data_IF_062479124043
#
_entry.id   IF_062479124043
#
_cell.length_a   1.000
_cell.length_b   1.000
_cell.length_c   1.000
_cell.angle_alpha   90.00
_cell.angle_beta   90.00
_cell.angle_gamma   90.00
#
_symmetry.space_group_name_H-M   'P 1'
#
loop_
_entity.id
_entity.type
_entity.pdbx_description
1 polymer ?
#
# COMPACT_ATOMS: atom_id res chain seq x y z
N UNK A 1 -19.51 42.33 -19.05
CA UNK A 1 -18.61 43.35 -18.97
C UNK A 1 -19.02 44.89 -17.90
N UNK A 2 -20.72 45.36 -18.47
CA UNK A 2 -20.74 46.83 -17.96
C UNK A 2 -21.29 46.96 -16.25
N UNK A 3 -20.97 45.79 -15.50
CA UNK A 3 -21.48 45.66 -14.15
C UNK A 3 -19.86 46.08 -13.76
N UNK A 4 -18.94 46.12 -14.20
CA UNK A 4 -17.42 46.16 -13.48
C UNK A 4 -17.03 47.51 -13.80
N UNK A 5 -16.80 48.09 -12.79
CA UNK A 5 -15.72 49.34 -12.17
C UNK A 5 -14.71 49.16 -12.87
N UNK A 6 -14.49 49.61 -14.26
CA UNK A 6 -13.43 49.33 -15.11
C UNK A 6 -12.87 51.15 -15.65
N UNK A 7 -11.67 51.37 -15.45
CA UNK A 7 -10.69 52.04 -16.40
C UNK A 7 -9.65 51.85 -16.93
N UNK A 8 -8.98 53.13 -17.60
CA UNK A 8 -7.82 52.93 -18.09
C UNK A 8 -7.11 53.79 -17.72
N UNK A 9 -5.40 53.04 -17.13
CA UNK A 9 -4.63 53.69 -16.36
C UNK A 9 -3.95 54.43 -17.35
N UNK A 10 -2.99 55.54 -17.42
CA UNK A 10 -2.18 56.06 -17.77
C UNK A 10 -1.39 56.04 -18.97
N UNK A 11 -1.33 54.07 -18.74
CA UNK A 11 -0.71 53.68 -19.74
C UNK A 11 -1.76 52.68 -20.61
N UNK A 12 -2.64 53.12 -20.45
CA UNK A 12 -4.11 52.62 -20.90
C UNK A 12 -4.11 51.04 -21.10
N UNK A 13 -4.07 50.39 -19.47
CA UNK A 13 -3.79 49.52 -19.66
C UNK A 13 -5.89 49.18 -18.53
N UNK A 14 -5.84 48.12 -18.86
CA UNK A 14 -7.34 48.72 -18.11
C UNK A 14 -7.29 47.73 -16.67
N UNK A 15 -8.06 48.68 -15.43
CA UNK A 15 -7.68 48.29 -13.91
C UNK A 15 -9.22 48.20 -13.48
N UNK A 16 -9.72 47.47 -12.49
CA UNK A 16 -10.88 46.96 -11.52
C UNK A 16 -10.63 47.98 -10.60
N UNK A 17 -11.64 48.92 -9.81
CA UNK A 17 -11.64 49.47 -8.53
C UNK A 17 -12.69 49.07 -8.21
N UNK A 18 -12.06 48.62 -6.37
CA UNK A 18 -13.39 47.35 -5.76
C UNK A 18 -13.37 48.55 -4.52
N UNK A 19 -14.35 47.92 -3.65
CA UNK A 19 -13.83 48.69 -1.92
C UNK A 19 -12.54 48.87 -1.32
N UNK A 20 -11.73 48.72 -2.06
CA UNK A 20 -10.13 48.80 -0.68
C UNK A 20 -9.63 50.02 -1.75
N UNK A 21 -10.18 50.87 -1.81
CA UNK A 21 -9.73 52.33 -2.18
C UNK A 21 -8.75 52.88 -0.83
N UNK A 22 -9.36 53.20 0.17
CA UNK A 22 -8.99 53.79 1.35
C UNK A 22 -8.17 53.00 2.48
N UNK A 23 -7.60 51.19 2.05
CA UNK A 23 -6.70 50.54 2.12
C UNK A 23 -5.86 50.95 2.46
N UNK A 24 -4.58 50.45 3.28
CA UNK A 24 -3.22 50.71 3.12
C UNK A 24 -2.54 49.74 2.24
N UNK A 25 -3.47 49.00 1.64
CA UNK A 25 -2.43 47.93 0.76
C UNK A 25 -2.04 48.70 -0.62
N UNK A 26 -0.97 47.79 -1.42
CA UNK A 26 -0.65 48.61 -2.55
C UNK A 26 -1.79 48.93 -3.85
N UNK A 27 -1.19 50.04 -4.37
CA UNK A 27 -2.31 50.38 -5.76
C UNK A 27 -2.66 49.87 -6.83
N UNK A 28 -1.44 48.66 -6.92
CA UNK A 28 -1.79 47.35 -7.78
C UNK A 28 -2.76 46.44 -7.06
N UNK A 29 -2.89 46.08 -5.59
CA UNK A 29 -4.37 45.23 -5.21
C UNK A 29 -5.40 46.23 -4.78
N UNK A 30 -5.02 47.20 -4.78
CA UNK A 30 -6.39 47.86 -4.53
C UNK A 30 -7.38 48.20 -6.13
N UNK A 31 -6.61 48.49 -7.54
CA UNK A 31 -6.46 48.72 -8.77
C UNK A 31 -6.28 47.41 -9.79
N UNK A 32 -6.52 46.21 -9.88
CA UNK A 32 -5.94 44.64 -9.96
C UNK A 32 -5.94 45.41 -11.59
N UNK A 33 -5.29 45.10 -12.82
CA UNK A 33 -5.42 44.62 -13.56
C UNK A 33 -6.06 43.76 -14.23
N UNK A 34 -7.13 44.15 -15.08
CA UNK A 34 -8.19 42.72 -15.77
C UNK A 34 -7.35 42.09 -17.12
N UNK A 35 -7.20 40.75 -16.87
CA UNK A 35 -6.64 39.85 -17.56
C UNK A 35 -7.95 38.97 -17.88
N UNK A 36 -7.95 38.65 -19.47
CA UNK A 36 -9.60 37.53 -20.09
C UNK A 36 -9.60 36.36 -19.17
N UNK A 37 -10.80 35.95 -18.89
CA UNK A 37 -10.63 34.25 -18.81
C UNK A 37 -9.97 33.67 -19.93
N UNK A 38 -10.29 32.84 -19.44
CA UNK A 38 -9.47 31.06 -20.99
C UNK A 38 -8.26 32.33 -21.69
N UNK A 39 -7.09 32.95 -21.29
CA UNK A 39 -6.25 33.02 -22.31
C UNK A 39 -5.29 32.75 -21.91
N UNK A 40 -4.39 32.45 -22.97
CA UNK A 40 -3.20 31.64 -22.93
C UNK A 40 -2.07 33.08 -21.33
N UNK A 41 -2.26 34.03 -21.13
CA UNK A 41 -1.75 35.13 -20.61
C UNK A 41 -2.24 34.62 -18.88
N UNK A 42 -3.87 34.09 -18.73
CA UNK A 42 -4.46 33.81 -17.63
C UNK A 42 -4.27 33.01 -16.82
N UNK A 43 -3.70 31.74 -18.28
CA UNK A 43 -3.18 30.28 -17.68
C UNK A 43 -1.58 30.49 -16.90
N UNK A 44 -0.92 31.38 -17.69
CA UNK A 44 0.19 31.44 -17.41
C UNK A 44 0.74 32.30 -16.14
N UNK A 45 -0.19 33.36 -16.22
CA UNK A 45 -0.07 34.49 -14.67
C UNK A 45 -0.11 33.12 -13.28
N UNK A 46 -1.33 32.58 -13.61
CA UNK A 46 -1.90 31.53 -12.25
C UNK A 46 -0.66 30.69 -12.27
N UNK A 47 0.03 29.87 -13.63
CA UNK A 47 0.84 29.01 -13.05
C UNK A 47 1.82 29.74 -12.48
N UNK A 48 2.66 30.95 -13.23
CA UNK A 48 3.64 31.38 -12.17
C UNK A 48 3.39 31.81 -10.64
N UNK A 49 2.17 32.09 -10.12
CA UNK A 49 1.96 32.28 -8.77
C UNK A 49 1.72 30.97 -8.37
N UNK A 50 0.95 30.55 -8.56
CA UNK A 50 1.42 28.74 -8.16
C UNK A 50 2.38 27.81 -7.72
N UNK A 51 3.75 27.91 -9.59
CA UNK A 51 4.80 27.60 -9.06
C UNK A 51 5.87 28.17 -8.13
N UNK A 52 5.65 29.20 -7.46
CA UNK A 52 6.58 29.42 -6.89
C UNK A 52 6.63 28.74 -5.12
N UNK A 53 6.20 27.96 -4.95
CA UNK A 53 5.05 27.43 -3.62
C UNK A 53 4.22 26.03 -3.56
N UNK A 54 3.78 26.16 -4.63
CA UNK A 54 2.96 24.93 -4.48
C UNK A 54 1.07 25.66 -3.43
N UNK A 55 0.81 26.27 -3.63
CA UNK A 55 0.18 27.04 -2.55
C UNK A 55 -1.71 26.24 -3.01
N UNK A 56 -2.07 25.99 -1.57
CA UNK A 56 -3.69 25.82 -2.03
C UNK A 56 -4.44 26.55 -3.29
N UNK A 57 -5.68 26.08 -3.89
CA UNK A 57 -6.49 27.18 -4.38
C UNK A 57 -6.47 28.21 -4.14
N UNK A 58 -7.18 28.58 -2.77
CA UNK A 58 -7.44 29.38 -2.43
C UNK A 58 -6.77 30.78 -2.14
N UNK A 59 -5.07 30.05 -1.72
CA UNK A 59 -4.54 30.83 -1.35
C UNK A 59 -3.48 31.12 -2.51
N UNK A 60 -3.15 30.79 -3.89
CA UNK A 60 -3.08 30.78 -4.99
C UNK A 60 -4.23 32.23 -5.79
N UNK A 61 -5.60 32.09 -5.12
CA UNK A 61 -6.32 32.69 -5.51
C UNK A 61 -6.33 33.88 -5.48
N UNK A 62 -5.78 34.45 -3.86
CA UNK A 62 -5.27 35.59 -2.82
C UNK A 62 -4.19 36.45 -3.70
N UNK A 63 -3.33 35.10 -4.29
CA UNK A 63 -2.13 36.06 -4.52
C UNK A 63 -2.57 36.48 -6.05
N UNK A 64 -3.00 35.84 -7.16
CA UNK A 64 -3.27 36.34 -8.30
C UNK A 64 -4.03 37.82 -7.95
N UNK A 65 -4.72 37.77 -7.40
CA UNK A 65 -5.64 38.78 -6.71
C UNK A 65 -5.30 40.10 -6.36
N UNK A 66 -4.10 39.80 -5.80
CA UNK A 66 -3.26 41.01 -5.38
C UNK A 66 -2.59 41.95 -6.51
N UNK A 67 -2.62 41.61 -7.37
CA UNK A 67 -1.92 42.11 -8.75
C UNK A 67 -3.53 42.03 -10.01
N UNK A 68 -4.26 41.11 -10.06
CA UNK A 68 -4.84 40.59 -11.39
C UNK A 68 -5.87 40.26 -11.00
N UNK A 69 -7.71 41.08 -11.87
CA UNK A 69 -8.19 40.88 -11.90
C UNK A 69 -8.93 39.79 -12.99
N UNK A 70 -9.54 38.70 -12.53
CA UNK A 70 -9.57 37.17 -13.59
C UNK A 70 -10.88 36.93 -13.68
N UNK A 71 -11.99 36.73 -14.63
CA UNK A 71 -13.37 36.30 -14.19
C UNK A 71 -13.24 34.72 -14.06
N UNK A 72 -13.72 34.54 -13.52
CA UNK A 72 -13.66 32.78 -13.32
C UNK A 72 -12.83 32.47 -12.46
N UNK A 73 -11.77 33.03 -11.85
CA UNK A 73 -10.40 32.72 -11.48
C UNK A 73 -10.58 31.43 -10.98
N UNK A 74 -11.67 30.73 -9.93
CA UNK A 74 -11.47 30.01 -9.28
C UNK A 74 -11.75 28.77 -9.82
N UNK A 75 -12.19 28.57 -11.06
CA UNK A 75 -12.34 27.47 -11.86
C UNK A 75 -10.94 27.44 -12.59
N UNK A 76 -10.58 28.46 -12.89
CA UNK A 76 -9.17 27.93 -14.00
C UNK A 76 -7.99 27.75 -12.82
N UNK A 77 -7.88 28.52 -11.42
CA UNK A 77 -6.93 28.03 -10.90
C UNK A 77 -7.31 26.13 -10.27
N UNK A 78 -8.32 25.88 -10.23
CA UNK A 78 -8.85 24.20 -10.33
C UNK A 78 -8.54 23.50 -10.95
N UNK A 79 -8.18 24.20 -12.55
CA UNK A 79 -8.24 23.57 -13.20
C UNK A 79 -6.54 23.28 -13.12
N UNK A 80 -5.78 24.27 -13.25
CA UNK A 80 -4.48 24.36 -13.21
C UNK A 80 -3.58 23.39 -12.09
N UNK A 81 -3.99 24.02 -10.75
CA UNK A 81 -3.89 23.15 -9.90
C UNK A 81 -3.59 21.34 -9.76
N UNK A 82 -4.87 21.17 -10.14
CA UNK A 82 -5.11 19.64 -10.46
C UNK A 82 -4.57 19.24 -11.63
N UNK A 83 -3.88 19.46 -12.81
CA UNK A 83 -3.01 19.49 -13.49
C UNK A 83 -1.53 19.62 -12.91
N UNK A 84 -1.14 20.02 -12.35
CA UNK A 84 0.49 20.35 -11.41
C UNK A 84 0.44 19.01 -11.07
N UNK A 85 1.61 18.38 -11.66
CA UNK A 85 2.43 16.97 -11.33
C UNK A 85 3.02 17.18 -9.91
N UNK A 86 4.03 18.42 -9.72
CA UNK A 86 4.08 18.23 -8.08
C UNK A 86 3.06 18.25 -7.18
N UNK A 87 2.24 18.83 -7.06
CA UNK A 87 0.78 19.12 -6.70
C UNK A 87 0.07 17.11 -6.79
N UNK A 88 -0.14 16.89 -8.05
CA UNK A 88 -0.46 15.30 -7.60
C UNK A 88 0.85 14.42 -7.03
N UNK A 89 1.57 14.70 -7.24
CA UNK A 89 2.86 13.56 -6.73
C UNK A 89 2.58 13.43 -4.86
N UNK A 90 2.40 15.02 -4.37
CA UNK A 90 2.39 15.00 -3.45
C UNK A 90 1.18 15.36 -2.30
N UNK A 91 -0.02 15.63 -3.08
CA UNK A 91 -1.10 15.91 -1.94
C UNK A 91 -2.48 14.59 -2.84
N UNK A 92 -2.33 14.07 -3.51
CA UNK A 92 -3.07 13.03 -4.38
C UNK A 92 -2.91 11.54 -3.31
N UNK A 93 -4.09 11.18 -3.40
CA UNK A 93 -4.63 9.86 -2.13
C UNK A 93 -3.45 8.94 -3.19
N UNK A 94 -3.25 7.70 -2.31
CA UNK A 94 -2.87 6.81 -2.94
C UNK A 94 -3.83 5.93 -3.36
N UNK A 95 -4.04 5.07 -5.23
CA UNK A 95 -4.74 4.61 -5.62
C UNK A 95 -6.14 4.14 -4.96
N UNK A 96 -7.35 4.31 -4.94
CA UNK A 96 -8.47 3.49 -4.32
C UNK A 96 -8.03 1.73 -4.13
N UNK A 97 -7.99 1.63 -3.13
CA UNK A 97 -8.09 0.31 -2.94
C UNK A 97 -9.05 -0.73 -3.76
N UNK A 98 -8.97 -1.47 -4.60
CA UNK A 98 -9.99 -2.65 -4.94
C UNK A 98 -11.13 -2.89 -3.43
N UNK A 99 -12.21 -3.00 -4.00
CA UNK A 99 -13.62 -3.23 -2.76
C UNK A 99 -12.40 -4.77 -2.82
N UNK A 100 -13.00 -4.63 -1.60
CA UNK A 100 -12.54 -5.83 -0.64
C UNK A 100 -13.25 -6.91 -1.13
N UNK A 101 -12.81 -8.38 -1.44
CA UNK A 101 -13.12 -9.26 -2.07
C UNK A 101 -13.64 -10.11 -1.46
N UNK A 102 -14.31 -11.35 -1.51
CA UNK A 102 -14.74 -12.20 -0.78
C UNK A 102 -13.56 -13.19 0.03
N UNK A 103 -14.16 -13.75 1.57
CA UNK A 103 -12.28 -14.08 2.23
C UNK A 103 -12.66 -15.61 1.57
N UNK A 104 -11.23 -16.11 1.50
CA UNK A 104 -11.68 -17.56 0.82
C UNK A 104 -11.87 -19.04 1.76
N UNK A 105 -12.97 -19.94 1.07
CA UNK A 105 -13.22 -20.63 1.29
C UNK A 105 -13.01 -21.19 2.31
N UNK A 106 -11.53 -21.67 2.69
CA UNK A 106 -10.86 -22.53 3.77
C UNK A 106 -10.69 -21.46 4.93
N UNK A 107 -10.98 -20.11 4.90
CA UNK A 107 -10.89 -19.14 6.00
C UNK A 107 -12.03 -19.53 6.68
N UNK A 108 -13.49 -19.82 5.76
CA UNK A 108 -15.32 -19.22 6.43
C UNK A 108 -16.12 -20.71 6.25
N UNK A 109 -15.27 -21.77 5.36
CA UNK A 109 -15.92 -22.94 5.58
C UNK A 109 -15.54 -23.64 6.33
N UNK A 110 -16.18 -24.52 7.48
CA UNK A 110 -16.10 -25.72 8.60
C UNK A 110 -14.98 -26.83 7.69
N UNK A 111 -13.95 -26.96 8.66
CA UNK A 111 -12.87 -28.13 8.23
C UNK A 111 -12.47 -28.67 9.75
N UNK A 112 -11.77 -29.78 9.57
CA UNK A 112 -10.89 -30.40 10.43
C UNK A 112 -9.92 -29.18 11.21
N UNK A 113 -9.27 -29.47 12.20
CA UNK A 113 -8.29 -28.58 12.69
C UNK A 113 -6.91 -28.93 12.46
N UNK A 114 -6.61 -27.84 11.73
CA UNK A 114 -5.11 -27.75 11.11
C UNK A 114 -5.35 -28.65 9.79
N UNK A 115 -6.65 -28.83 9.11
CA UNK A 115 -6.68 -28.89 7.73
C UNK A 115 -6.37 -27.88 6.76
N UNK A 116 -6.25 -26.76 6.64
CA UNK A 116 -5.85 -25.55 5.95
C UNK A 116 -4.92 -24.90 7.29
N UNK A 117 -3.87 -24.83 6.67
CA UNK A 117 -2.44 -24.40 7.63
C UNK A 117 -1.89 -23.10 6.99
N UNK A 118 -1.28 -21.87 7.87
CA UNK A 118 -0.72 -20.81 7.58
C UNK A 118 1.01 -20.97 8.63
N UNK A 119 1.61 -20.76 7.84
CA UNK A 119 3.38 -20.65 8.28
C UNK A 119 3.81 -19.35 8.37
N UNK A 120 4.39 -18.75 9.19
CA UNK A 120 5.25 -17.85 9.87
C UNK A 120 6.28 -17.84 10.50
N UNK A 121 7.63 -17.56 10.44
CA UNK A 121 8.59 -17.23 11.09
C UNK A 121 8.55 -16.18 11.91
N UNK A 122 9.21 -15.86 13.10
CA UNK A 122 9.23 -14.69 14.14
C UNK A 122 11.04 -14.66 14.73
N UNK A 123 11.03 -13.81 14.91
CA UNK A 123 12.61 -13.80 15.04
C UNK A 123 13.62 -13.03 14.24
N UNK A 124 14.76 -12.72 14.71
CA UNK A 124 15.83 -13.48 15.70
C UNK A 124 15.80 -13.14 16.87
N UNK A 125 15.34 -14.35 18.05
CA UNK A 125 15.24 -14.65 19.19
C UNK A 125 16.69 -14.55 20.00
N UNK A 126 16.78 -13.20 20.54
CA UNK A 126 17.89 -13.75 21.31
C UNK A 126 18.45 -14.54 22.43
N UNK A 127 19.10 -15.63 22.09
CA UNK A 127 19.29 -16.69 23.19
C UNK A 127 20.96 -16.91 24.21
N UNK A 128 20.77 -17.42 25.04
CA UNK A 128 21.93 -18.09 25.65
C UNK A 128 22.16 -19.48 24.96
N UNK A 129 23.16 -19.52 24.48
CA UNK A 129 23.26 -21.09 23.98
C UNK A 129 24.00 -21.99 25.26
N UNK A 130 24.17 -23.37 25.66
CA UNK A 130 25.18 -23.58 27.14
C UNK A 130 26.43 -23.49 27.08
N UNK A 131 26.88 -23.06 26.00
CA UNK A 131 28.63 -22.53 25.90
C UNK A 131 28.85 -21.15 26.65
N UNK A 132 27.83 -20.77 26.66
CA UNK A 132 27.69 -18.73 27.64
C UNK A 132 27.73 -17.51 26.23
N UNK A 133 27.51 -18.50 24.90
CA UNK A 133 27.56 -17.66 23.84
C UNK A 133 26.44 -17.23 23.42
N UNK A 134 25.96 -15.83 23.08
CA UNK A 134 24.79 -15.58 22.49
C UNK A 134 24.52 -15.92 20.95
N UNK A 135 23.12 -16.46 20.66
CA UNK A 135 22.94 -17.33 19.63
C UNK A 135 21.62 -16.62 19.21
N UNK A 136 21.36 -16.56 17.98
CA UNK A 136 20.18 -16.86 17.61
C UNK A 136 18.78 -18.17 17.50
N UNK A 137 17.80 -17.92 17.98
CA UNK A 137 16.66 -18.68 17.45
C UNK A 137 15.55 -17.85 16.65
N UNK A 138 14.69 -18.81 15.83
CA UNK A 138 13.78 -18.12 15.24
C UNK A 138 12.37 -19.20 15.72
N UNK A 139 11.19 -18.33 16.23
CA UNK A 139 10.10 -19.12 16.44
C UNK A 139 9.21 -19.49 15.00
N UNK A 140 8.41 -20.38 14.79
CA UNK A 140 7.80 -20.83 13.78
C UNK A 140 6.23 -20.98 14.54
N UNK A 141 5.65 -20.23 13.46
CA UNK A 141 4.19 -20.38 13.72
C UNK A 141 3.45 -20.76 12.54
N UNK A 142 2.71 -22.21 13.24
CA UNK A 142 1.77 -22.48 12.13
C UNK A 142 -0.08 -22.29 13.09
N UNK A 143 -0.54 -21.75 12.34
CA UNK A 143 -1.99 -21.20 12.66
C UNK A 143 -2.77 -22.22 11.67
N UNK A 144 -3.70 -22.33 12.19
CA UNK A 144 -5.28 -23.12 11.63
C UNK A 144 -6.44 -21.97 11.12
N UNK A 145 -6.36 -22.42 9.77
CA UNK A 145 -7.42 -21.03 9.28
C UNK A 145 -8.59 -21.00 9.69
N UNK A 146 -9.17 -21.97 9.97
CA UNK A 146 -10.14 -22.20 10.68
C UNK A 146 -10.56 -21.94 11.92
N UNK A 147 -10.35 -22.44 12.71
CA UNK A 147 -10.17 -22.58 13.97
C UNK A 147 -9.41 -21.47 15.22
N UNK A 148 -8.65 -21.02 14.17
CA UNK A 148 -7.80 -19.98 14.66
C UNK A 148 -6.39 -20.78 15.22
N UNK A 149 -6.80 -22.35 15.87
CA UNK A 149 -5.49 -22.48 16.60
C UNK A 149 -4.21 -22.26 16.27
N UNK A 150 -3.27 -21.84 17.32
CA UNK A 150 -2.16 -22.16 16.84
C UNK A 150 -0.94 -23.10 17.45
N UNK A 151 0.36 -23.26 16.86
CA UNK A 151 0.67 -24.18 17.26
C UNK A 151 2.64 -23.36 16.73
N UNK A 152 2.97 -23.76 18.09
CA UNK A 152 4.35 -23.24 18.06
C UNK A 152 5.69 -23.83 18.13
N UNK A 153 6.53 -23.87 17.31
CA UNK A 153 7.74 -24.58 17.76
C UNK A 153 8.59 -23.79 17.82
N UNK A 154 10.21 -23.73 18.18
CA UNK A 154 11.40 -22.93 18.20
C UNK A 154 12.31 -24.00 17.25
N UNK A 155 12.91 -23.00 16.19
CA UNK A 155 14.04 -23.73 15.42
C UNK A 155 15.15 -22.97 15.62
N UNK A 156 16.37 -23.62 15.94
CA UNK A 156 17.75 -23.21 15.70
C UNK A 156 17.70 -22.20 14.73
N UNK A 157 17.56 -22.32 13.48
CA UNK A 157 17.99 -21.35 12.07
C UNK A 157 16.89 -21.65 11.30
N UNK A 158 16.94 -20.81 9.90
CA UNK A 158 16.30 -20.77 8.86
C UNK A 158 16.55 -21.71 7.78
N UNK A 159 17.17 -22.78 7.74
CA UNK A 159 17.27 -23.44 6.92
C UNK A 159 16.25 -24.65 6.59
N UNK A 160 16.32 -25.24 5.42
CA UNK A 160 15.21 -25.74 4.77
C UNK A 160 15.35 -27.51 6.02
N UNK A 161 16.41 -27.70 6.68
CA UNK A 161 16.53 -29.03 7.39
C UNK A 161 15.75 -29.06 8.86
N UNK A 162 15.77 -27.69 9.33
CA UNK A 162 15.34 -27.93 10.64
C UNK A 162 13.86 -27.26 10.09
N UNK A 163 13.20 -26.43 9.15
CA UNK A 163 11.94 -26.36 8.56
C UNK A 163 11.65 -28.20 8.28
N UNK A 164 12.32 -28.84 7.78
CA UNK A 164 11.56 -30.00 7.31
C UNK A 164 11.43 -31.05 8.51
N UNK A 165 12.34 -30.99 9.59
CA UNK A 165 11.87 -31.42 10.82
C UNK A 165 11.09 -30.74 11.42
N UNK A 166 10.74 -29.56 11.39
CA UNK A 166 9.59 -28.41 12.19
C UNK A 166 7.93 -29.18 11.53
N UNK A 167 8.12 -29.30 10.38
CA UNK A 167 6.94 -29.77 9.78
C UNK A 167 6.45 -31.26 10.07
N UNK A 168 7.99 -32.16 10.11
CA UNK A 168 7.95 -33.82 10.69
C UNK A 168 7.44 -33.71 11.75
N UNK A 169 7.55 -32.97 12.88
CA UNK A 169 6.87 -33.11 14.79
C UNK A 169 5.66 -32.66 14.39
N UNK A 170 5.22 -31.51 13.53
CA UNK A 170 3.62 -30.95 13.42
C UNK A 170 3.12 -32.06 12.73
N UNK A 171 3.05 -32.53 11.41
CA UNK A 171 2.75 -33.83 11.55
C UNK A 171 2.52 -35.41 11.55
N UNK A 172 3.32 -35.29 12.54
CA UNK A 172 3.22 -36.68 13.50
C UNK A 172 2.50 -36.39 15.11
N UNK A 173 1.89 -35.59 15.44
CA UNK A 173 1.02 -35.01 16.19
C UNK A 173 -0.03 -34.80 15.59
N UNK A 174 0.00 -34.01 14.29
CA UNK A 174 -1.88 -33.14 14.02
C UNK A 174 -2.04 -34.18 12.68
N UNK A 175 -1.40 -35.16 12.77
CA UNK A 175 -1.80 -34.99 10.68
C UNK A 175 -1.37 -34.28 9.85
N UNK A 176 -1.90 -35.09 8.66
CA UNK A 176 -0.88 -34.01 7.32
C UNK A 176 -2.06 -33.18 7.15
N UNK A 177 -1.90 -31.87 6.41
CA UNK A 177 -3.00 -30.91 6.49
C UNK A 177 -3.07 -31.04 4.77
N UNK A 178 -4.47 -30.87 4.50
CA UNK A 178 -4.78 -30.71 2.94
C UNK A 178 -4.24 -29.52 2.46
N UNK A 179 -3.78 -28.70 2.68
CA UNK A 179 -3.03 -27.02 2.44
C UNK A 179 -2.22 -26.56 2.90
N UNK A 180 -1.10 -25.68 2.64
CA UNK A 180 -0.33 -25.06 3.74
C UNK A 180 -0.14 -23.93 3.02
N UNK A 181 -0.13 -22.52 3.56
CA UNK A 181 -0.03 -21.34 2.93
C UNK A 181 0.95 -20.45 3.73
N UNK A 182 2.25 -20.10 2.84
CA UNK A 182 2.72 -19.44 3.41
C UNK A 182 3.05 -17.94 2.53
N UNK A 183 4.59 -17.21 2.98
CA UNK A 183 5.30 -16.11 2.47
C UNK A 183 6.16 -16.74 1.34
N UNK A 184 7.02 -16.10 0.57
CA UNK A 184 8.09 -16.33 -0.47
C UNK A 184 9.40 -16.17 0.39
N UNK A 185 9.15 -16.72 1.58
CA UNK A 185 10.66 -16.94 1.82
C UNK A 185 11.22 -18.03 1.70
N UNK A 186 13.00 -18.02 1.02
CA UNK A 186 13.45 -19.34 0.12
C UNK A 186 13.18 -20.36 1.41
N UNK A 187 13.42 -20.44 2.39
CA UNK A 187 13.19 -21.24 3.04
C UNK A 187 11.56 -22.63 2.99
N UNK A 188 10.69 -22.08 2.92
CA UNK A 188 9.43 -22.23 2.70
C UNK A 188 9.58 -22.50 0.91
N UNK A 189 9.76 -22.23 0.29
CA UNK A 189 10.30 -22.65 -1.39
C UNK A 189 10.82 -23.42 -1.73
N UNK A 190 12.01 -23.50 -1.13
CA UNK A 190 13.03 -24.84 -0.62
C UNK A 190 12.29 -26.10 -0.37
N UNK A 191 11.88 -25.62 0.95
CA UNK A 191 10.83 -26.87 1.64
C UNK A 191 9.74 -27.74 0.84
N UNK A 192 9.12 -26.46 0.10
CA UNK A 192 7.92 -27.12 -0.52
C UNK A 192 8.32 -27.82 -2.12
N UNK A 193 9.88 -27.60 -2.07
CA UNK A 193 10.74 -28.70 -3.45
C UNK A 193 11.12 -29.48 -3.14
N UNK A 194 11.71 -29.60 -1.99
CA UNK A 194 12.07 -31.08 -1.12
C UNK A 194 10.93 -31.79 -0.90
N UNK A 195 9.49 -31.50 -0.78
CA UNK A 195 8.23 -31.93 0.05
C UNK A 195 7.56 -32.65 -1.15
N UNK A 196 7.81 -31.67 -2.71
CA UNK A 196 7.25 -32.49 -4.05
C UNK A 196 8.27 -33.66 -4.34
N UNK A 197 9.40 -33.48 -4.52
CA UNK A 197 10.05 -34.62 -4.64
C UNK A 197 10.54 -35.36 -4.52
N UNK A 198 9.93 -35.28 -2.34
CA UNK A 198 9.82 -36.29 -2.06
C UNK A 198 8.47 -37.55 -2.17
N UNK A 199 7.63 -36.41 -2.18
CA UNK A 199 6.21 -37.10 -2.59
C UNK A 199 6.42 -38.28 -4.28
N UNK A 200 7.13 -37.31 -5.26
CA UNK A 200 6.96 -37.96 -6.55
C UNK A 200 8.29 -39.06 -6.30
N UNK A 201 9.04 -39.28 -5.33
CA UNK A 201 9.80 -40.89 -5.20
C UNK A 201 8.95 -41.67 -4.37
N UNK A 202 8.14 -40.82 -3.72
CA UNK A 202 7.47 -42.03 -2.69
C UNK A 202 6.20 -42.69 -3.26
N UNK A 203 5.58 -41.70 -4.36
CA UNK A 203 4.93 -42.10 -5.37
C UNK A 203 5.14 -43.75 -6.56
N UNK A 204 6.74 -43.85 -6.52
CA UNK A 204 7.18 -45.58 -7.37
C UNK A 204 7.01 -46.61 -6.56
N UNK A 205 6.98 -46.49 -5.31
CA UNK A 205 6.36 -47.53 -4.08
C UNK A 205 5.15 -47.89 -3.80
N UNK A 206 4.47 -48.78 -4.84
CA UNK A 206 3.28 -49.06 -5.01
C UNK A 206 2.24 -49.02 -3.75
N UNK A 207 3.16 -49.53 -2.67
CA UNK A 207 2.26 -49.70 -1.88
C UNK A 207 2.06 -48.26 -1.07
N UNK A 208 2.93 -47.10 -1.05
CA UNK A 208 3.11 -45.97 -0.60
C UNK A 208 2.16 -45.23 -1.19
N UNK A 209 2.43 -45.48 -2.64
CA UNK A 209 1.30 -44.74 -3.69
C UNK A 209 0.27 -44.69 -3.33
N UNK A 210 -0.44 -46.01 -2.92
CA UNK A 210 -1.84 -46.05 -2.46
C UNK A 210 -2.36 -45.48 -1.51
N UNK A 211 -1.64 -45.27 -0.18
CA UNK A 211 -1.90 -44.00 0.77
C UNK A 211 -1.19 -42.87 0.37
N UNK A 212 -0.71 -42.70 -0.33
CA UNK A 212 -0.23 -41.24 -0.75
C UNK A 212 -1.56 -40.58 -1.67
N UNK A 213 -1.52 -41.15 -2.43
CA UNK A 213 -2.60 -41.20 -3.44
C UNK A 213 -3.97 -40.10 -3.41
N UNK A 214 -4.00 -40.10 -2.22
CA UNK A 214 -5.33 -39.30 -1.60
C UNK A 214 -4.96 -38.33 -1.05
N UNK A 215 -3.75 -37.85 -0.48
CA UNK A 215 -2.93 -36.64 0.44
C UNK A 215 -1.65 -35.97 -0.59
N UNK A 216 -2.58 -34.95 -1.90
CA UNK A 216 -1.72 -33.85 -1.89
C UNK A 216 -1.87 -33.01 -1.21
N UNK A 217 -0.74 -31.99 -0.70
CA UNK A 217 -0.68 -31.05 0.00
C UNK A 217 -0.99 -29.97 -1.20
N UNK A 218 -2.37 -29.25 -1.00
CA UNK A 218 -1.98 -28.34 -2.16
C UNK A 218 -1.43 -26.67 -1.34
N UNK A 219 0.22 -26.14 -1.90
CA UNK A 219 1.05 -25.65 -1.09
C UNK A 219 0.54 -24.10 -2.30
N UNK A 220 0.40 -23.02 -1.11
CA UNK A 220 0.02 -21.85 -1.51
C UNK A 220 0.85 -20.68 -1.20
N UNK A 221 1.26 -20.01 -2.18
CA UNK A 221 2.08 -18.46 -1.63
C UNK A 221 1.38 -17.50 -1.49
N UNK A 222 1.34 -16.29 -0.91
CA UNK A 222 0.71 -15.20 -0.70
C UNK A 222 1.67 -13.86 -1.76
N UNK A 223 0.83 -13.14 -2.41
CA UNK A 223 1.62 -12.60 -3.21
C UNK A 223 2.36 -11.57 -2.07
N UNK A 224 3.98 -11.11 -3.13
CA UNK A 224 5.08 -10.56 -2.37
C UNK A 224 3.97 -9.30 -2.13
N UNK A 225 4.62 -8.94 -0.52
CA UNK A 225 4.44 -6.96 -0.14
C UNK A 225 3.13 -6.73 -0.04
N UNK A 226 2.01 -8.25 -0.09
CA UNK A 226 0.79 -8.08 0.44
C UNK A 226 0.12 -8.93 1.86
N UNK A 227 0.74 -7.86 2.93
CA UNK A 227 0.60 -8.85 4.44
C UNK A 227 -0.97 -8.85 4.25
N UNK A 228 -2.06 -7.91 4.16
CA UNK A 228 -3.17 -8.30 4.40
C UNK A 228 -3.83 -9.63 3.76
N UNK A 229 -3.13 -10.05 3.08
CA UNK A 229 -3.28 -11.66 2.48
C UNK A 229 -2.97 -12.47 3.85
N UNK A 230 -1.39 -12.47 4.13
CA UNK A 230 -1.29 -13.34 5.51
C UNK A 230 -1.85 -12.53 6.83
N UNK A 231 -2.60 -11.92 7.51
CA UNK A 231 -3.20 -11.49 8.33
C UNK A 231 -3.77 -12.37 9.35
N UNK A 232 -4.26 -13.41 8.79
CA UNK A 232 -4.31 -14.89 9.51
C UNK A 232 -3.44 -15.53 10.56
N UNK A 233 -2.10 -15.18 9.48
CA UNK A 233 -1.18 -16.04 10.09
C UNK A 233 -0.06 -15.37 10.77
N UNK A 234 -0.29 -14.33 11.25
CA UNK A 234 0.26 -12.80 12.14
C UNK A 234 -0.74 -12.74 13.03
N UNK A 235 -0.27 -13.38 14.31
CA UNK A 235 -0.88 -13.40 15.63
C UNK A 235 -0.92 -12.07 15.98
#
# INVERSE_FOLDING_TARGET
MQHLNIWADNCGLLRCFGRMGNSALEDETKYPLIVLQNSPLAERIIMDYHSKGHPSISHTMALVRSRFWIPKLRAQVTRIVRRCIQCQKFNNLPFKYPPQGDLPAQRVQRSRPFEHIGLDYFGPLPIKLMDGKEGKCYGSIITCMVTRLIYLDLVSDMSATTFLMMLRRFFGRHGIPRSITSDNAPTFLLGEDILAEALLAAKEDAIIAREISNREIEWRHIIPYAPWQGGFMSA
#
